data_IF_547959304871
#
_entry.id   IF_547959304871
#
_cell.length_a   1.000
_cell.length_b   1.000
_cell.length_c   1.000
_cell.angle_alpha   90.00
_cell.angle_beta   90.00
_cell.angle_gamma   90.00
#
_symmetry.space_group_name_H-M   'P 1'
#
loop_
_entity.id
_entity.type
_entity.pdbx_description
1 polymer ?
#
# COMPACT_ATOMS: atom_id res chain seq x y z
N UNK A 1 -9.39 1.12 -14.82
CA UNK A 1 -9.21 0.52 -13.35
C UNK A 1 -10.10 1.82 -12.70
N UNK A 2 -11.03 0.88 -12.40
CA UNK A 2 -12.44 1.71 -11.27
C UNK A 2 -11.80 1.67 -10.03
N UNK A 3 -11.68 3.06 -9.32
CA UNK A 3 -11.10 3.72 -8.13
C UNK A 3 -11.42 1.84 -7.06
N UNK A 4 -12.36 1.61 -7.01
CA UNK A 4 -12.82 0.50 -6.14
C UNK A 4 -12.19 -0.59 -5.98
N UNK A 5 -12.38 -0.81 -7.57
CA UNK A 5 -11.60 -1.69 -7.67
C UNK A 5 -10.05 -1.93 -7.44
N UNK A 6 -9.45 -0.98 -7.86
CA UNK A 6 -7.93 -0.19 -7.35
C UNK A 6 -7.85 -1.05 -5.82
N UNK A 7 -8.63 0.09 -4.97
CA UNK A 7 -8.74 -0.21 -3.57
C UNK A 7 -8.40 -1.63 -2.82
N UNK A 8 -9.40 -2.32 -3.40
CA UNK A 8 -9.99 -3.97 -2.85
C UNK A 8 -9.12 -4.38 -3.17
N UNK A 9 -8.01 -4.43 -4.69
CA UNK A 9 -7.05 -5.16 -4.49
C UNK A 9 -5.83 -4.73 -3.91
N UNK A 10 -5.39 -3.55 -4.11
CA UNK A 10 -4.27 -3.04 -3.04
C UNK A 10 -4.35 -3.49 -1.90
N UNK A 11 -5.30 -3.20 -0.91
CA UNK A 11 -6.58 -3.88 0.42
C UNK A 11 -5.87 -5.41 0.57
N UNK A 12 -6.22 -6.36 -0.85
CA UNK A 12 -5.99 -7.74 -0.65
C UNK A 12 -4.56 -8.11 -0.68
N UNK A 13 -3.58 -7.31 -0.99
CA UNK A 13 -2.22 -7.12 -1.18
C UNK A 13 -1.73 -7.07 -0.23
N UNK A 14 -1.73 -5.75 0.64
CA UNK A 14 -1.62 -5.33 1.61
C UNK A 14 -1.51 -6.56 3.08
N UNK A 15 -3.01 -7.15 2.98
CA UNK A 15 -3.17 -7.88 4.18
C UNK A 15 -2.59 -8.97 3.91
N UNK A 16 -1.76 -9.57 2.98
CA UNK A 16 -0.79 -10.75 2.65
C UNK A 16 0.19 -10.21 2.70
N UNK A 17 0.76 -9.12 2.62
CA UNK A 17 2.64 -8.50 2.91
C UNK A 17 2.42 -8.37 4.63
N UNK A 18 1.47 -8.27 5.25
CA UNK A 18 0.91 -7.74 6.94
C UNK A 18 1.31 -9.04 7.43
N UNK A 19 0.85 -10.02 7.03
CA UNK A 19 1.04 -11.58 7.84
C UNK A 19 2.81 -11.67 7.98
N UNK A 20 3.57 -10.82 7.60
CA UNK A 20 5.23 -10.91 7.64
C UNK A 20 5.37 -10.09 9.06
N UNK A 21 4.21 -9.71 10.18
CA UNK A 21 4.84 -8.98 11.18
C UNK A 21 4.83 -7.25 11.12
N UNK A 22 4.56 -6.55 10.03
CA UNK A 22 4.82 -5.41 9.67
C UNK A 22 3.24 -4.50 9.42
N UNK A 23 3.01 -3.25 9.67
CA UNK A 23 1.61 -2.83 9.37
C UNK A 23 1.95 -1.98 7.67
N UNK A 24 0.77 -2.06 7.20
CA UNK A 24 0.60 -1.28 5.89
C UNK A 24 -0.79 -0.84 5.75
N UNK A 25 -0.85 0.26 5.54
CA UNK A 25 -2.12 1.11 5.14
C UNK A 25 -1.76 1.52 3.56
N UNK A 26 -2.85 1.79 3.30
CA UNK A 26 -3.38 2.57 2.18
C UNK A 26 -4.07 3.94 2.44
N UNK A 27 -3.72 4.98 1.95
CA UNK A 27 -4.38 6.34 1.99
C UNK A 27 -4.00 7.06 0.43
N UNK A 28 -5.26 8.31 0.42
CA UNK A 28 -5.43 9.39 -0.63
C UNK A 28 -4.80 10.48 -0.10
N UNK A 29 -4.36 11.09 -1.35
CA UNK A 29 -3.76 12.49 -0.95
C UNK A 29 -5.36 13.42 -1.08
N UNK A 30 -5.44 14.32 -0.24
CA UNK A 30 -5.78 15.45 -0.30
C UNK A 30 -5.26 16.95 -0.10
N UNK A 31 -4.73 17.18 -1.61
CA UNK A 31 -3.89 18.52 -0.95
C UNK A 31 -2.38 17.91 -1.03
N UNK A 32 -2.03 18.44 0.79
CA UNK A 32 -0.63 17.81 1.39
C UNK A 32 -1.08 16.75 2.65
N UNK A 33 -2.56 16.58 2.36
CA UNK A 33 -2.96 15.38 3.73
C UNK A 33 -2.95 14.12 2.46
N UNK A 34 -2.88 13.11 3.75
CA UNK A 34 -2.79 12.02 3.29
C UNK A 34 -4.07 11.23 4.06
N UNK A 35 -5.34 10.95 3.87
CA UNK A 35 -6.35 10.02 3.91
C UNK A 35 -6.26 8.79 4.13
N UNK A 36 -6.60 8.58 5.43
CA UNK A 36 -6.41 7.18 5.41
C UNK A 36 -7.60 6.07 5.30
N UNK A 37 -7.40 5.18 4.35
CA UNK A 37 -8.50 4.25 3.56
C UNK A 37 -8.58 2.71 4.04
N UNK A 38 -7.34 2.14 4.54
CA UNK A 38 -7.58 0.86 5.15
C UNK A 38 -6.11 0.58 5.27
N UNK A 39 -5.75 -0.73 5.74
CA UNK A 39 -4.43 -1.41 6.13
C UNK A 39 -4.59 -2.61 7.01
N UNK A 40 -3.62 -3.28 6.92
CA UNK A 40 -3.31 -3.99 8.11
C UNK A 40 -2.31 -4.52 8.79
N UNK A 41 -1.99 -5.35 9.77
CA UNK A 41 -1.03 -5.83 10.70
C UNK A 41 -1.15 -4.59 12.41
N UNK A 42 -0.22 -4.81 12.35
CA UNK A 42 -0.42 -4.22 14.22
C UNK A 42 0.85 -2.95 14.28
N UNK A 43 0.15 -2.23 15.08
CA UNK A 43 1.29 -1.28 15.36
C UNK A 43 2.15 -1.30 15.73
N UNK A 44 3.12 -0.78 15.33
CA UNK A 44 4.69 -0.78 15.69
C UNK A 44 5.31 0.26 17.05
N UNK A 45 4.60 1.16 16.71
CA UNK A 45 4.60 2.94 17.22
C UNK A 45 6.07 3.36 16.50
N UNK A 46 6.06 2.99 15.31
CA UNK A 46 7.67 3.38 14.56
C UNK A 46 6.83 4.60 13.85
N UNK A 47 7.89 5.29 12.97
CA UNK A 47 7.75 6.52 11.80
C UNK A 47 7.19 5.75 10.79
N UNK A 48 5.84 5.88 9.98
CA UNK A 48 5.63 5.38 9.11
C UNK A 48 6.70 5.82 7.86
N UNK A 49 6.78 4.58 7.24
CA UNK A 49 7.62 5.03 5.65
C UNK A 49 6.65 4.95 4.39
N UNK A 50 6.68 5.88 3.78
CA UNK A 50 6.40 5.76 2.42
C UNK A 50 6.94 4.59 2.04
N UNK A 51 6.34 3.86 1.20
CA UNK A 51 6.50 2.79 0.54
C UNK A 51 6.61 3.30 -1.48
N UNK A 52 5.38 3.44 -1.79
CA UNK A 52 4.73 3.54 -3.10
C UNK A 52 4.36 4.78 -3.08
N UNK A 53 3.98 5.52 -4.42
CA UNK A 53 2.83 6.63 -4.63
C UNK A 53 2.24 6.16 -6.09
N UNK A 54 1.18 5.89 -6.01
CA UNK A 54 0.77 5.81 -7.48
C UNK A 54 -0.48 6.59 -7.46
N UNK A 55 -0.14 8.05 -8.31
CA UNK A 55 -1.52 8.95 -8.74
C UNK A 55 -1.59 9.49 -7.31
N UNK A 56 -2.88 9.68 -6.90
CA UNK A 56 -3.38 9.96 -5.75
C UNK A 56 -3.29 9.07 -4.44
N UNK A 57 -3.05 7.87 -5.02
CA UNK A 57 -2.77 7.08 -3.75
C UNK A 57 -0.99 6.66 -3.46
N UNK A 58 -1.28 6.58 -2.24
CA UNK A 58 0.50 6.09 -1.42
C UNK A 58 0.14 4.89 -0.56
N UNK A 59 1.02 3.98 -0.53
CA UNK A 59 1.32 2.78 0.54
C UNK A 59 2.35 3.51 1.18
N UNK A 60 1.97 3.26 2.89
CA UNK A 60 2.92 3.41 4.00
C UNK A 60 2.92 1.87 4.66
N UNK A 61 3.93 2.01 5.14
CA UNK A 61 4.40 1.06 6.42
C UNK A 61 5.39 1.09 7.14
N UNK A 62 5.14 0.52 8.32
CA UNK A 62 5.98 0.33 9.94
C UNK A 62 6.51 -1.33 9.50
N UNK A 63 7.53 -1.25 10.31
CA UNK A 63 8.82 -2.78 10.16
C UNK A 63 8.01 -3.51 8.96
N UNK A 64 8.25 -3.14 7.48
CA UNK A 64 8.41 -3.11 6.53
C UNK A 64 9.83 -3.45 6.37
N UNK A 65 10.42 -4.82 6.18
CA UNK A 65 11.51 -5.51 5.52
C UNK A 65 11.83 -4.80 3.73
N UNK A 66 12.83 -4.74 3.39
CA UNK A 66 13.47 -3.74 2.10
C UNK A 66 12.96 -4.99 1.20
N UNK A 67 13.06 -6.11 1.09
CA UNK A 67 12.99 -7.35 -0.01
C UNK A 67 11.66 -6.95 0.12
N UNK A 68 10.32 -7.32 1.15
CA UNK A 68 8.90 -6.74 1.12
C UNK A 68 8.33 -5.41 0.27
N UNK A 69 9.34 -4.57 0.70
CA UNK A 69 9.15 -3.41 0.16
C UNK A 69 9.10 -3.58 -1.78
N UNK A 70 10.23 -4.47 -2.00
CA UNK A 70 10.72 -3.85 -3.30
C UNK A 70 9.72 -5.00 -3.83
N UNK A 71 9.62 -6.52 -3.53
CA UNK A 71 8.06 -6.99 -4.09
C UNK A 71 6.71 -6.50 -3.95
N UNK A 72 6.18 -5.89 -2.98
CA UNK A 72 4.83 -4.84 -3.04
C UNK A 72 5.04 -4.10 -4.22
N UNK A 73 6.33 -3.50 -4.23
CA UNK A 73 6.04 -2.06 -5.30
C UNK A 73 6.43 -2.58 -6.80
N UNK A 74 6.71 -4.10 -7.06
CA UNK A 74 6.81 -5.05 -8.06
C UNK A 74 4.97 -5.51 -8.41
N UNK A 75 4.89 -6.25 -7.08
CA UNK A 75 3.16 -6.17 -7.63
C UNK A 75 1.99 -5.41 -7.58
N UNK A 76 2.25 -3.95 -6.95
CA UNK A 76 1.75 -2.69 -7.18
C UNK A 76 1.51 -2.49 -8.98
N UNK A 77 2.82 -2.48 -9.65
CA UNK A 77 2.89 -2.15 -10.93
C UNK A 77 2.53 -2.91 -11.39
N UNK A 78 2.54 -4.55 -11.19
CA UNK A 78 1.83 -5.52 -12.61
C UNK A 78 0.12 -5.12 -12.39
N UNK A 79 -0.38 -4.56 -10.95
CA UNK A 79 -1.87 -4.89 -10.83
C UNK A 79 -2.17 -3.21 -12.32
N UNK A 80 -1.30 -2.41 -12.50
CA UNK A 80 -1.64 -1.41 -12.91
C UNK A 80 -1.61 -1.91 -14.59
N UNK A 81 -0.76 -2.41 -15.08
CA UNK A 81 -0.30 -2.92 -16.29
C UNK A 81 -1.23 -4.14 -16.69
N UNK A 82 -2.07 -4.64 -15.93
CA UNK A 82 -3.34 -5.27 -16.21
C UNK A 82 -4.32 -4.70 -16.30
N UNK A 83 -4.47 -3.28 -15.92
CA UNK A 83 -5.57 -2.97 -15.84
C UNK A 83 -5.52 -1.67 -17.33
N UNK A 84 -4.32 -1.79 -18.25
CA UNK A 84 -3.81 -1.33 -19.39
C UNK A 84 -3.94 -1.82 -20.78
N UNK A 85 -4.64 -2.95 -20.69
CA UNK A 85 -4.35 -3.98 -21.57
C UNK A 85 -5.68 -4.15 -21.82
#
# INVERSE_FOLDING_TARGET
MEKEIFISKVLELLREYSKEGCKLWLAESHGRRWAYIGGYGDEHFLPPERIVTVGKFAIFGEMVKEKNKKNLIKDIRSLLEESSG
#
